data_IF_249523800920
#
_entry.id   IF_249523800920
#
_cell.length_a   1.000
_cell.length_b   1.000
_cell.length_c   1.000
_cell.angle_alpha   90.00
_cell.angle_beta   90.00
_cell.angle_gamma   90.00
#
_symmetry.space_group_name_H-M   'P 1'
#
loop_
_entity.id
_entity.type
_entity.pdbx_description
1 polymer ?
#
# COMPACT_ATOMS: atom_id res chain seq x y z
N UNK A 1 14.94 -9.56 52.28
CA UNK A 1 14.08 -8.74 51.56
C UNK A 1 14.43 -8.05 50.78
N UNK A 2 14.83 -8.45 49.46
CA UNK A 2 15.68 -8.28 48.27
C UNK A 2 15.72 -8.57 47.29
N UNK A 3 14.87 -8.92 46.23
CA UNK A 3 14.85 -9.50 45.60
C UNK A 3 13.47 -9.88 44.18
N UNK A 4 12.64 -8.45 44.34
CA UNK A 4 11.54 -8.12 43.84
C UNK A 4 11.64 -7.35 42.87
N UNK A 5 12.30 -6.61 42.23
CA UNK A 5 11.98 -5.31 41.83
C UNK A 5 12.70 -5.39 40.19
N UNK A 6 13.73 -6.58 40.09
CA UNK A 6 14.32 -6.95 38.90
C UNK A 6 13.11 -6.55 37.46
N UNK A 7 11.50 -8.12 37.68
CA UNK A 7 10.87 -8.27 36.91
C UNK A 7 10.32 -6.61 36.51
N UNK A 8 10.00 -5.66 37.58
CA UNK A 8 9.39 -4.72 37.50
C UNK A 8 9.78 -3.72 36.54
N UNK A 9 11.05 -3.56 36.78
CA UNK A 9 11.91 -2.67 36.34
C UNK A 9 12.58 -3.24 34.61
N UNK A 10 12.45 -4.23 34.10
CA UNK A 10 12.51 -5.10 32.50
C UNK A 10 10.97 -4.52 32.37
N UNK A 11 9.82 -4.97 32.68
CA UNK A 11 8.58 -4.66 32.00
C UNK A 11 8.78 -2.80 31.41
N UNK A 12 9.18 -2.02 32.68
CA UNK A 12 9.37 -0.72 32.70
C UNK A 12 10.34 -0.42 31.50
N UNK A 13 11.05 -0.96 31.00
CA UNK A 13 12.24 -1.08 30.48
C UNK A 13 11.95 -1.22 28.69
N UNK A 14 10.86 -2.08 28.35
CA UNK A 14 10.32 -2.99 27.59
C UNK A 14 9.37 -1.82 27.05
N UNK A 15 8.00 -1.39 28.14
CA UNK A 15 7.52 -0.41 27.59
C UNK A 15 8.13 1.01 27.03
N UNK A 16 8.95 1.41 27.57
CA UNK A 16 9.97 2.56 27.32
C UNK A 16 10.44 2.69 25.52
N UNK A 17 11.15 1.06 25.91
CA UNK A 17 11.78 0.91 25.02
C UNK A 17 10.83 1.39 23.66
N UNK A 18 9.57 0.54 23.74
CA UNK A 18 8.68 0.21 22.77
C UNK A 18 8.31 1.72 22.27
N UNK A 19 8.03 2.53 23.15
CA UNK A 19 7.50 4.24 23.46
C UNK A 19 8.55 5.07 22.46
N UNK A 20 9.89 4.66 23.01
CA UNK A 20 10.69 5.40 22.23
C UNK A 20 11.28 4.64 20.72
N UNK A 21 10.95 3.46 20.65
CA UNK A 21 11.01 3.06 19.05
C UNK A 21 9.80 3.37 18.08
N UNK A 22 8.57 3.25 18.76
CA UNK A 22 7.21 4.19 18.36
C UNK A 22 7.28 5.50 17.64
N UNK A 23 8.04 6.18 18.87
CA UNK A 23 8.40 7.93 18.73
C UNK A 23 9.77 7.90 17.29
N UNK A 24 10.42 7.19 17.46
CA UNK A 24 11.70 7.08 16.35
C UNK A 24 10.76 6.91 14.84
N UNK A 25 10.38 5.71 15.01
CA UNK A 25 9.38 5.61 13.30
C UNK A 25 8.24 6.42 13.32
N UNK A 26 7.75 7.18 14.34
CA UNK A 26 6.70 7.80 13.75
C UNK A 26 7.70 9.63 13.24
N UNK A 27 8.77 9.71 13.90
CA UNK A 27 9.18 11.00 13.78
C UNK A 27 10.39 10.64 12.01
N UNK A 28 10.59 9.25 12.03
CA UNK A 28 11.17 8.80 10.69
C UNK A 28 10.29 8.67 9.45
N UNK A 29 8.94 8.50 9.80
CA UNK A 29 8.23 8.64 8.57
C UNK A 29 7.30 10.39 8.54
N UNK A 30 7.48 10.92 9.87
CA UNK A 30 7.27 12.01 9.66
C UNK A 30 8.05 13.06 8.77
N UNK A 31 9.32 12.51 8.91
CA UNK A 31 10.41 12.69 7.87
C UNK A 31 10.53 12.52 6.44
N UNK A 32 9.78 11.53 6.01
CA UNK A 32 9.10 11.42 4.89
C UNK A 32 7.91 11.83 4.49
N UNK A 33 6.74 12.12 5.22
CA UNK A 33 5.86 13.20 4.49
C UNK A 33 6.17 14.55 4.63
N UNK A 34 7.34 15.21 5.19
CA UNK A 34 8.42 16.24 4.97
C UNK A 34 9.15 16.21 3.61
N UNK A 35 9.58 15.27 3.41
CA UNK A 35 10.37 15.08 2.35
C UNK A 35 9.18 14.32 0.78
N UNK A 36 8.48 14.21 0.96
CA UNK A 36 7.26 14.07 0.22
C UNK A 36 6.48 15.33 -0.98
N UNK A 37 7.16 16.50 -0.02
CA UNK A 37 7.26 17.84 -0.82
C UNK A 37 7.79 18.26 -2.20
N UNK A 38 8.06 16.85 -3.19
CA UNK A 38 8.56 17.06 -4.44
C UNK A 38 7.18 17.06 -5.09
N UNK A 39 7.82 17.44 -6.96
CA UNK A 39 7.44 18.57 -7.75
C UNK A 39 6.25 17.43 -8.53
N UNK A 40 6.41 15.94 -7.74
CA UNK A 40 5.79 14.80 -8.14
C UNK A 40 4.75 14.28 -7.73
N UNK A 41 4.23 14.90 -6.24
CA UNK A 41 3.27 14.46 -5.68
C UNK A 41 1.83 14.76 -6.03
N UNK A 42 1.80 15.71 -6.64
CA UNK A 42 0.72 16.17 -6.97
C UNK A 42 0.30 15.44 -8.44
N UNK A 43 1.04 15.01 -8.92
CA UNK A 43 0.81 13.93 -10.19
C UNK A 43 0.51 12.67 -9.77
N UNK A 44 1.11 12.61 -8.72
CA UNK A 44 0.66 11.03 -7.45
C UNK A 44 -0.97 10.74 -7.30
N UNK A 45 -1.34 12.55 -6.81
CA UNK A 45 -2.77 12.10 -6.11
C UNK A 45 -3.80 12.73 -7.26
N UNK A 46 -3.29 12.68 -8.41
CA UNK A 46 -3.73 12.81 -10.19
C UNK A 46 -3.99 11.62 -9.89
N UNK A 47 -3.03 10.87 -10.19
CA UNK A 47 -2.85 9.35 -10.36
C UNK A 47 -3.98 8.51 -9.30
N UNK A 48 -3.87 9.11 -8.29
CA UNK A 48 -4.61 8.49 -6.98
C UNK A 48 -6.35 8.88 -7.33
N UNK A 49 -6.42 9.97 -7.58
CA UNK A 49 -7.82 10.53 -7.68
C UNK A 49 -8.41 9.98 -8.87
N UNK A 50 -8.12 9.76 -10.06
CA UNK A 50 -8.19 8.80 -11.24
C UNK A 50 -8.63 7.59 -11.28
N UNK A 51 -7.60 7.22 -10.27
CA UNK A 51 -8.22 5.61 -9.70
C UNK A 51 -9.55 4.85 -9.16
N UNK A 52 -9.69 6.67 -8.34
CA UNK A 52 -10.77 6.67 -7.35
C UNK A 52 -12.34 6.73 -7.98
N UNK A 53 -11.80 7.86 -9.43
CA UNK A 53 -12.81 7.91 -10.05
C UNK A 53 -13.69 6.55 -11.21
N UNK A 54 -12.64 5.91 -11.55
CA UNK A 54 -12.89 4.50 -12.20
C UNK A 54 -14.43 4.06 -11.80
N UNK A 55 -14.78 3.62 -12.92
CA UNK A 55 -16.43 2.57 -12.69
C UNK A 55 -16.07 1.91 -13.14
N UNK A 56 -17.10 0.17 -13.10
CA UNK A 56 -17.12 -0.70 -13.68
C UNK A 56 -16.77 -0.66 -15.44
N UNK A 57 -18.11 0.27 -15.54
CA UNK A 57 -17.94 0.49 -17.14
C UNK A 57 -16.70 0.94 -17.53
N UNK A 58 -15.71 1.90 -17.37
CA UNK A 58 -14.60 2.20 -17.79
C UNK A 58 -13.48 0.93 -17.57
N UNK A 59 -13.62 -0.42 -16.99
CA UNK A 59 -12.82 -1.53 -17.44
C UNK A 59 -13.56 -2.65 -18.38
N UNK A 60 -14.80 -1.89 -18.99
CA UNK A 60 -15.39 -2.90 -19.84
C UNK A 60 -16.10 -4.00 -19.04
N UNK A 61 -16.37 -3.65 -17.12
CA UNK A 61 -17.59 -4.62 -17.32
C UNK A 61 -18.73 -3.92 -16.43
N UNK A 62 -19.73 -5.35 -16.73
CA UNK A 62 -21.44 -4.62 -15.68
C UNK A 62 -21.21 -5.55 -15.16
N UNK A 63 -21.86 -4.92 -13.77
CA UNK A 63 -22.39 -5.44 -12.69
C UNK A 63 -23.74 -5.72 -12.45
N UNK A 64 -24.76 -6.59 -11.94
CA UNK A 64 -26.24 -6.22 -11.24
C UNK A 64 -26.14 -5.32 -10.81
N UNK A 65 -27.46 -4.63 -10.88
CA UNK A 65 -27.49 -2.74 -10.21
C UNK A 65 -27.98 -2.95 -8.32
N UNK A 66 -28.66 -4.73 -8.48
CA UNK A 66 -29.09 -5.07 -7.00
C UNK A 66 -27.99 -5.51 -6.18
N UNK A 67 -26.83 -5.72 -6.52
CA UNK A 67 -25.63 -6.19 -5.93
C UNK A 67 -24.49 -5.45 -5.98
N UNK A 68 -23.98 -4.70 -4.43
CA UNK A 68 -23.20 -4.33 -4.11
C UNK A 68 -21.87 -5.29 -4.46
N UNK A 69 -20.98 -4.88 -5.64
CA UNK A 69 -19.51 -5.84 -6.03
C UNK A 69 -18.35 -4.92 -6.02
N UNK A 70 -17.39 -5.28 -5.27
CA UNK A 70 -16.44 -4.73 -5.46
C UNK A 70 -15.63 -5.48 -6.90
N UNK A 71 -15.09 -4.55 -7.46
CA UNK A 71 -14.47 -4.60 -8.81
C UNK A 71 -12.68 -3.93 -8.54
N UNK A 72 -12.55 -3.16 -7.62
CA UNK A 72 -11.23 -2.72 -7.95
C UNK A 72 -10.58 -2.84 -5.67
N UNK A 73 -9.34 -3.28 -5.91
CA UNK A 73 -8.46 -2.53 -4.70
C UNK A 73 -7.64 -2.20 -4.74
N UNK A 74 -7.50 -1.49 -3.83
CA UNK A 74 -6.18 -0.27 -3.83
C UNK A 74 -5.42 -0.63 -2.28
N UNK A 75 -4.02 -1.23 -2.51
CA UNK A 75 -3.14 -0.90 -1.13
C UNK A 75 -2.55 0.05 -1.58
N UNK A 76 -2.30 0.68 -0.37
CA UNK A 76 -0.82 1.93 0.15
C UNK A 76 -0.53 2.09 0.88
N UNK A 77 1.11 1.94 0.81
CA UNK A 77 1.62 1.65 2.22
C UNK A 77 3.06 2.53 1.80
N UNK A 78 3.85 3.04 2.77
CA UNK A 78 5.35 3.63 2.93
C UNK A 78 6.38 2.76 2.47
N UNK A 79 6.50 2.72 1.52
CA UNK A 79 8.46 2.11 1.50
C UNK A 79 9.25 3.17 0.86
N UNK A 80 10.05 3.28 2.42
CA UNK A 80 11.19 4.11 2.43
C UNK A 80 10.51 5.81 2.66
N UNK A 81 11.06 6.30 1.39
CA UNK A 81 10.84 7.89 1.12
C UNK A 81 9.27 7.84 0.41
N UNK A 82 9.19 6.66 -0.06
CA UNK A 82 8.04 6.87 -1.23
C UNK A 82 6.58 6.59 -0.83
N UNK A 83 5.31 6.59 -1.06
CA UNK A 83 3.62 6.01 -1.12
C UNK A 83 3.82 5.19 -2.51
N UNK A 84 3.75 3.89 -1.85
CA UNK A 84 3.58 2.66 -3.21
C UNK A 84 2.20 2.81 -2.88
N UNK A 85 1.52 2.72 -4.60
CA UNK A 85 -0.27 2.11 -4.25
C UNK A 85 0.06 1.07 -5.45
N UNK A 86 -1.12 -0.31 -5.48
CA UNK A 86 -0.95 -1.07 -5.90
C UNK A 86 -2.14 -1.10 -5.83
N UNK A 87 -2.97 -1.16 -7.38
CA UNK A 87 -4.29 -1.65 -7.74
C UNK A 87 -4.44 -2.86 -8.37
N UNK A 88 -5.76 -3.56 -8.01
CA UNK A 88 -5.91 -5.03 -8.61
C UNK A 88 -7.09 -4.66 -9.14
N UNK A 89 -8.17 -4.81 -10.64
CA UNK A 89 -9.06 -4.86 -10.88
C UNK A 89 -9.61 -6.23 -11.36
N UNK A 90 -11.28 -6.51 -10.93
CA UNK A 90 -11.92 -7.71 -11.04
C UNK A 90 -11.82 -8.42 -12.64
N UNK A 91 -11.07 -7.11 -13.55
CA UNK A 91 -10.30 -8.11 -14.95
C UNK A 91 -8.98 -8.94 -15.07
N UNK A 92 -8.12 -8.81 -14.05
CA UNK A 92 -7.61 -9.20 -13.41
C UNK A 92 -6.38 -8.03 -13.90
N UNK A 93 -6.78 -6.93 -14.63
CA UNK A 93 -5.45 -5.57 -14.31
C UNK A 93 -4.80 -5.66 -12.74
N UNK A 94 -3.74 -5.25 -13.03
CA UNK A 94 -3.02 -4.70 -12.07
C UNK A 94 -1.87 -3.12 -12.28
N UNK A 95 -2.46 -2.53 -11.39
CA UNK A 95 -1.47 -1.55 -11.56
C UNK A 95 -0.78 -1.48 -10.20
N UNK A 96 0.40 -0.29 -10.91
CA UNK A 96 1.56 0.04 -9.79
C UNK A 96 1.92 1.77 -10.35
N UNK A 97 1.76 2.27 -9.30
CA UNK A 97 2.31 3.39 -9.02
C UNK A 97 3.18 4.21 -7.64
N UNK A 98 3.86 5.19 -7.76
CA UNK A 98 4.22 5.73 -6.34
C UNK A 98 4.36 7.15 -6.37
N UNK A 99 4.87 7.47 -5.07
CA UNK A 99 4.96 8.85 -5.41
C UNK A 99 6.12 9.81 -5.52
N UNK A 100 7.49 9.02 -5.52
CA UNK A 100 8.48 9.44 -6.20
C UNK A 100 8.39 9.59 -8.03
N UNK A 101 7.91 8.14 -8.62
CA UNK A 101 7.77 8.34 -9.87
C UNK A 101 6.58 8.01 -10.27
N UNK A 102 5.28 8.67 -10.80
CA UNK A 102 4.17 9.07 -10.87
C UNK A 102 3.59 8.66 -12.01
N UNK A 103 4.22 7.59 -12.51
CA UNK A 103 4.24 6.92 -13.67
C UNK A 103 3.57 5.29 -13.17
N UNK A 104 1.70 5.33 -14.29
CA UNK A 104 1.25 4.36 -13.78
C UNK A 104 1.57 3.14 -14.65
N UNK A 105 2.29 2.03 -14.04
CA UNK A 105 2.59 1.00 -14.63
C UNK A 105 1.42 -0.24 -14.62
N UNK A 106 1.12 -1.09 -15.80
CA UNK A 106 -0.25 -1.63 -16.22
C UNK A 106 0.86 -2.72 -16.28
N UNK A 107 -0.02 -4.20 -15.91
CA UNK A 107 0.41 -4.95 -15.84
C UNK A 107 0.04 -5.75 -17.29
N UNK A 108 0.69 -6.62 -18.01
CA UNK A 108 0.22 -7.77 -19.18
C UNK A 108 -1.12 -8.45 -18.42
N UNK A 109 -2.03 -8.20 -19.39
CA UNK A 109 -3.36 -9.08 -19.31
C UNK A 109 -3.12 -10.90 -19.73
N UNK A 110 -1.83 -11.15 -20.46
CA UNK A 110 -1.54 -12.39 -21.08
C UNK A 110 -0.70 -13.06 -19.84
N UNK A 111 -0.42 -12.77 -18.87
CA UNK A 111 0.37 -13.24 -17.62
C UNK A 111 -0.84 -13.90 -16.25
N UNK A 112 -1.15 -14.43 -17.29
CA UNK A 112 -2.22 -15.87 -16.02
C UNK A 112 -1.88 -15.88 -14.70
N UNK A 113 -0.40 -15.76 -14.26
CA UNK A 113 -0.26 -16.11 -13.07
C UNK A 113 -0.70 -14.89 -11.98
N UNK A 114 -0.12 -13.56 -12.42
CA UNK A 114 -0.04 -12.36 -12.28
C UNK A 114 -2.11 -11.85 -12.24
N UNK A 115 -2.49 -12.14 -13.10
CA UNK A 115 -4.16 -12.20 -13.50
C UNK A 115 -4.68 -12.98 -12.24
N UNK A 116 -4.33 -14.21 -11.94
CA UNK A 116 -5.00 -15.42 -11.14
C UNK A 116 -4.92 -14.47 -9.32
N UNK A 117 -4.06 -14.04 -8.91
CA UNK A 117 -3.11 -13.28 -8.13
C UNK A 117 -4.10 -11.86 -7.76
N UNK A 118 -4.48 -11.13 -8.67
CA UNK A 118 -5.55 -9.96 -8.73
C UNK A 118 -6.56 -10.58 -8.66
N UNK A 119 -7.21 -11.24 -9.27
CA UNK A 119 -8.74 -12.12 -9.05
C UNK A 119 -9.00 -12.74 -7.36
N UNK A 120 -7.77 -13.45 -6.72
CA UNK A 120 -7.88 -13.75 -5.33
C UNK A 120 -8.17 -12.35 -4.64
N UNK A 121 -7.48 -10.98 -4.97
CA UNK A 121 -7.26 -10.17 -4.15
C UNK A 121 -9.01 -9.30 -4.26
N UNK A 122 -9.44 -9.65 -5.64
CA UNK A 122 -10.46 -9.35 -5.42
C UNK A 122 -11.93 -10.01 -4.67
N UNK A 123 -11.57 -11.29 -5.39
CA UNK A 123 -12.67 -12.22 -3.93
C UNK A 123 -12.72 -12.04 -2.63
N UNK A 124 -11.22 -11.92 -2.12
CA UNK A 124 -11.01 -10.79 -0.29
C UNK A 124 -11.62 -9.80 -0.57
N UNK A 125 -11.57 -8.87 -1.13
CA UNK A 125 -12.00 -7.82 -0.95
C UNK A 125 -13.47 -7.59 -1.14
N UNK A 126 -14.15 -8.27 -1.84
CA UNK A 126 -15.71 -8.63 -2.27
C UNK A 126 -16.45 -9.35 -0.66
N UNK A 127 -15.05 -9.67 -0.08
CA UNK A 127 -15.75 -10.11 1.71
C UNK A 127 -15.92 -9.40 2.76
N UNK A 128 -14.46 -8.17 2.69
CA UNK A 128 -14.15 -7.44 3.66
C UNK A 128 -14.80 -6.37 3.65
N UNK A 129 -15.40 -5.23 1.72
CA UNK A 129 -15.40 -4.15 2.42
C UNK A 129 -16.59 -3.94 3.27
N UNK A 130 -18.00 -4.78 4.01
CA UNK A 130 -19.01 -4.33 4.58
C UNK A 130 -18.28 -3.89 5.69
N UNK A 131 -17.43 -4.11 6.31
CA UNK A 131 -16.25 -3.84 7.57
C UNK A 131 -15.97 -3.04 7.32
N UNK A 132 -15.26 -2.08 6.37
CA UNK A 132 -14.99 -1.05 6.20
C UNK A 132 -15.46 0.09 6.46
N UNK A 133 -14.72 1.07 6.16
CA UNK A 133 -15.24 2.62 6.27
C UNK A 133 -15.66 3.04 4.69
N UNK A 134 -17.42 3.49 5.05
CA UNK A 134 -17.49 3.85 3.61
C UNK A 134 -17.24 5.80 3.14
N UNK A 135 -16.78 5.78 1.92
CA UNK A 135 -16.56 7.34 1.41
C UNK A 135 -14.95 7.71 2.04
N UNK A 136 -14.46 6.72 2.97
CA UNK A 136 -13.21 7.10 3.79
C UNK A 136 -11.68 7.31 2.35
N UNK A 137 -11.59 8.45 1.72
CA UNK A 137 -10.35 8.33 0.72
C UNK A 137 -9.22 9.05 1.29
N UNK A 138 -9.41 9.22 2.62
CA UNK A 138 -8.13 10.08 2.91
C UNK A 138 -6.75 9.52 2.53
N UNK A 139 -6.09 10.08 3.12
CA UNK A 139 -4.22 10.17 3.18
C UNK A 139 -3.57 8.87 3.97
N UNK A 140 -3.12 8.31 2.91
CA UNK A 140 -2.34 7.38 3.84
C UNK A 140 -1.80 7.84 5.71
N UNK A 141 -1.71 6.85 6.78
CA UNK A 141 -1.27 7.24 8.13
C UNK A 141 0.17 7.00 7.80
N UNK A 142 1.24 7.78 8.48
CA UNK A 142 2.76 7.54 8.72
C UNK A 142 2.65 6.12 9.29
N UNK A 143 3.28 5.21 8.82
CA UNK A 143 3.85 3.60 9.08
C UNK A 143 2.33 3.12 9.49
N UNK A 144 1.47 3.06 8.60
CA UNK A 144 0.22 2.38 8.10
C UNK A 144 0.26 1.60 6.92
N UNK A 145 -0.57 0.96 7.09
CA UNK A 145 -0.92 0.30 5.48
C UNK A 145 -3.05 0.58 5.12
N UNK A 146 -3.07 1.04 4.32
CA UNK A 146 -4.38 1.37 3.87
C UNK A 146 -4.80 0.69 2.51
N UNK A 147 -5.92 0.04 3.19
CA UNK A 147 -6.64 -0.35 1.85
C UNK A 147 -7.73 0.24 1.53
N UNK A 148 -8.28 0.65 0.47
CA UNK A 148 -9.48 0.89 -0.72
C UNK A 148 -10.08 -0.51 -1.12
N UNK A 149 -11.28 -0.23 -1.29
CA UNK A 149 -11.82 -1.23 -1.79
C UNK A 149 -12.96 -0.36 -3.14
N UNK A 150 -12.93 -0.64 -4.20
CA UNK A 150 -13.75 0.21 -5.39
C UNK A 150 -15.09 -1.09 -5.82
N UNK A 151 -16.30 -0.41 -5.10
CA UNK A 151 -17.85 -1.44 -5.28
C UNK A 151 -18.09 -0.42 -6.77
N UNK A 152 -19.19 -0.96 -7.16
CA UNK A 152 -20.54 -0.28 -8.18
C UNK A 152 -21.05 0.43 -7.41
N UNK A 153 -21.14 0.83 -6.44
CA UNK A 153 -21.95 1.95 -5.38
C UNK A 153 -20.73 2.79 -4.57
N UNK A 154 -19.80 2.61 -4.15
CA UNK A 154 -18.97 3.39 -3.05
C UNK A 154 -17.51 2.77 -3.21
N UNK A 155 -16.55 3.68 -2.33
CA UNK A 155 -15.23 3.26 -2.02
C UNK A 155 -14.98 2.93 -0.16
N UNK A 156 -15.11 1.54 -0.10
CA UNK A 156 -14.77 1.61 1.79
C UNK A 156 -13.04 1.42 1.72
N UNK A 157 -13.20 2.04 3.10
CA UNK A 157 -11.03 2.03 3.28
C UNK A 157 -11.18 1.44 5.09
N UNK A 158 -9.87 0.45 4.75
CA UNK A 158 -9.90 0.36 5.81
C UNK A 158 -8.07 0.85 5.76
N UNK A 159 -7.64 1.47 7.37
CA UNK A 159 -5.99 0.69 7.77
C UNK A 159 -5.96 0.35 8.85
N UNK A 160 -4.78 -0.38 9.28
CA UNK A 160 -4.07 -0.68 10.39
C UNK A 160 -2.50 -0.18 10.67
N UNK A 161 -1.49 -0.08 11.75
CA UNK A 161 -0.38 0.28 12.15
C UNK A 161 0.09 -1.03 11.23
N UNK A 162 1.55 -0.82 10.45
CA UNK A 162 2.39 -2.14 9.46
C UNK A 162 2.69 -2.94 10.91
N UNK A 163 3.29 -2.90 12.32
CA UNK A 163 3.22 -3.58 13.17
C UNK A 163 1.91 -4.59 13.41
N UNK A 164 0.51 -4.16 12.95
CA UNK A 164 -0.50 -5.59 12.85
C UNK A 164 -0.15 -6.10 11.95
N UNK A 165 0.11 -5.94 10.73
CA UNK A 165 0.60 -6.84 9.66
C UNK A 165 1.61 -8.07 9.81
N UNK A 166 2.79 -7.43 11.02
CA UNK A 166 3.79 -8.14 11.20
C UNK A 166 3.90 -9.35 12.08
N UNK A 167 2.61 -8.63 13.56
CA UNK A 167 2.40 -9.67 14.50
C UNK A 167 1.36 -10.28 14.32
N UNK A 168 0.50 -10.46 12.39
CA UNK A 168 -0.80 -11.56 12.35
C UNK A 168 -1.84 -11.18 13.26
N UNK A 169 -1.91 -9.38 13.91
CA UNK A 169 -2.63 -9.65 14.95
C UNK A 169 -4.06 -8.17 13.87
N UNK A 170 -3.68 -8.53 13.09
CA UNK A 170 -4.87 -7.34 11.84
C UNK A 170 -5.34 -8.14 11.47
N UNK A 171 -6.69 -7.84 11.40
CA UNK A 171 -8.39 -7.78 11.38
C UNK A 171 -8.41 -8.31 9.61
N UNK A 172 -7.26 -7.56 9.12
CA UNK A 172 -7.29 -7.19 7.26
C UNK A 172 -5.84 -8.08 6.62
N UNK A 173 -5.55 -8.92 7.97
CA UNK A 173 -4.56 -9.82 7.53
C UNK A 173 -4.41 -10.60 5.97
N UNK A 174 -5.64 -11.16 5.50
CA UNK A 174 -6.13 -11.74 4.24
C UNK A 174 -5.96 -11.09 3.47
N UNK A 175 -6.47 -9.52 3.12
CA UNK A 175 -6.52 -8.67 2.65
C UNK A 175 -5.04 -8.00 2.08
N UNK A 176 -3.85 -7.95 3.01
CA UNK A 176 -2.61 -8.12 3.33
C UNK A 176 -1.62 -8.66 2.07
N UNK A 177 -2.14 -10.07 2.66
CA UNK A 177 -1.54 -11.26 2.20
C UNK A 177 -1.84 -11.71 0.82
N UNK A 178 -2.90 -11.25 0.61
CA UNK A 178 -3.84 -11.22 -1.36
C UNK A 178 -3.11 -9.76 -1.65
N UNK A 179 -3.42 -8.92 -1.56
CA UNK A 179 -2.53 -7.71 -2.07
C UNK A 179 -1.16 -7.76 -2.24
N UNK A 180 -0.08 -8.58 -0.92
CA UNK A 180 1.36 -8.56 -1.00
C UNK A 180 1.24 -9.64 -1.84
N UNK A 181 0.79 -10.82 -2.54
CA UNK A 181 1.29 -11.50 -3.26
C UNK A 181 1.14 -10.99 -4.80
N UNK A 182 0.65 -9.95 -4.95
CA UNK A 182 0.33 -9.45 -6.77
C UNK A 182 2.01 -8.81 -6.79
N UNK A 183 2.59 -8.16 -5.60
CA UNK A 183 3.88 -7.54 -5.88
C UNK A 183 4.79 -8.06 -5.54
N UNK A 184 4.79 -9.49 -5.25
CA UNK A 184 6.14 -10.78 -4.96
C UNK A 184 5.86 -11.42 -6.55
N UNK A 185 4.90 -11.10 -7.15
CA UNK A 185 4.49 -11.65 -8.38
C UNK A 185 4.78 -11.05 -9.67
N UNK A 186 5.02 -9.82 -9.40
CA UNK A 186 4.88 -8.33 -10.21
C UNK A 186 6.60 -8.79 -9.94
N UNK A 187 7.02 -8.61 -8.94
CA UNK A 187 8.21 -8.49 -8.75
C UNK A 187 9.02 -9.82 -9.69
N UNK A 188 8.43 -10.87 -9.46
CA UNK A 188 9.16 -12.14 -10.31
C UNK A 188 8.86 -12.01 -11.72
N UNK A 189 8.05 -11.81 -12.33
CA UNK A 189 7.82 -11.30 -13.62
C UNK A 189 8.59 -10.48 -14.42
N UNK A 190 9.26 -9.43 -13.25
CA UNK A 190 9.95 -8.41 -13.29
C UNK A 190 11.77 -8.58 -13.53
N UNK A 191 11.89 -9.67 -12.87
CA UNK A 191 13.33 -10.35 -12.90
C UNK A 191 13.21 -11.30 -14.34
N UNK A 192 11.95 -12.30 -14.25
CA UNK A 192 12.31 -13.42 -15.30
C UNK A 192 12.27 -12.98 -16.91
N UNK A 193 11.38 -11.61 -16.74
CA UNK A 193 11.22 -10.85 -18.05
C UNK A 193 12.04 -9.29 -17.91
N UNK A 194 12.93 -9.08 -18.50
CA UNK A 194 13.77 -7.72 -18.07
C UNK A 194 13.08 -6.99 -19.34
N UNK A 195 11.93 -7.29 -19.71
CA UNK A 195 11.07 -5.98 -20.78
C UNK A 195 11.77 -4.67 -20.05
N UNK A 196 12.40 -4.47 -20.75
CA UNK A 196 12.82 -2.71 -20.91
C UNK A 196 12.37 -1.94 -20.00
N UNK A 197 13.02 -2.31 -18.68
CA UNK A 197 12.81 -0.86 -17.31
C UNK A 197 13.80 -0.22 -17.69
N UNK A 198 13.52 0.70 -17.81
CA UNK A 198 14.34 2.19 -17.81
C UNK A 198 14.21 2.41 -16.50
N UNK A 199 14.98 1.83 -15.80
CA UNK A 199 15.99 2.26 -14.32
C UNK A 199 16.62 3.29 -14.57
N UNK A 200 17.04 4.27 -14.23
CA UNK A 200 18.00 4.92 -13.93
C UNK A 200 18.97 4.31 -13.09
N UNK A 201 20.16 3.68 -13.31
CA UNK A 201 21.32 3.29 -12.48
C UNK A 201 21.61 4.66 -11.76
N UNK A 202 21.47 5.14 -10.57
CA UNK A 202 21.56 6.00 -9.77
C UNK A 202 23.15 5.25 -9.43
N UNK A 203 24.09 6.41 -9.78
CA UNK A 203 25.59 6.82 -9.26
C UNK A 203 25.12 7.95 -8.22
N UNK A 204 25.39 8.03 -7.41
CA UNK A 204 24.97 8.57 -6.10
C UNK A 204 26.43 9.44 -6.15
N UNK A 205 26.54 10.48 -6.81
CA UNK A 205 27.79 11.31 -7.01
C UNK A 205 27.67 12.23 -5.26
N UNK A 206 28.08 11.56 -4.55
CA UNK A 206 28.38 12.47 -3.69
C UNK A 206 29.00 13.53 -3.71
N UNK A 207 28.85 14.88 -3.78
CA UNK A 207 29.90 16.29 -3.89
C UNK A 207 29.57 16.60 -2.55
N UNK A 208 30.42 16.71 -1.76
CA UNK A 208 31.13 17.11 -0.55
C UNK A 208 30.54 19.08 -0.26
N UNK A 209 29.60 19.04 0.72
CA UNK A 209 28.92 20.24 0.90
C UNK A 209 30.23 20.97 1.13
N UNK A 210 30.36 22.36 0.32
CA UNK A 210 30.92 23.64 0.74
C UNK A 210 30.50 23.97 1.60
N UNK A 211 31.65 24.22 2.69
CA UNK A 211 31.91 24.75 4.01
C UNK A 211 30.87 26.31 3.87
N UNK A 212 30.17 26.66 4.77
CA UNK A 212 29.76 28.00 4.96
C UNK A 212 29.74 28.11 6.30
#
# INVERSE_FOLDING_TARGET
MKEEYWPIGAILLFHFGRIINNYYLKWKYRQVDKEIADINYDTYLDLREQTFALTPTDLGVMFPTNTETAFGIIMEMHTGTAIQSIVAFSTGEVWLYNSINPRKHVSDKENSSLTTTALAAITAAQYHYARMRRNNKGELLPGHIKFHILTNHDVYSADDPIDAFLDNSSQWEELFNNASAIIEEWNNISKSNPIKRVYPKFKINRTRPANL
#
